data_IF_977362079217
#
_entry.id   IF_977362079217
#
_cell.length_a   1.000
_cell.length_b   1.000
_cell.length_c   1.000
_cell.angle_alpha   90.00
_cell.angle_beta   90.00
_cell.angle_gamma   90.00
#
_symmetry.space_group_name_H-M   'P 1'
#
loop_
_entity.id
_entity.type
_entity.pdbx_description
1 polymer ?
#
# COMPACT_ATOMS: atom_id res chain seq x y z
N UNK A 1 -14.51 -16.15 11.00
CA UNK A 1 -13.98 -14.92 11.89
C UNK A 1 -13.81 -13.94 9.99
N UNK A 2 -14.25 -12.55 10.47
CA UNK A 2 -13.52 -11.72 9.14
C UNK A 2 -13.29 -10.31 10.19
N UNK A 3 -11.99 -9.99 9.02
CA UNK A 3 -11.50 -8.63 9.72
C UNK A 3 -11.13 -7.84 8.23
N UNK A 4 -11.90 -6.80 8.72
CA UNK A 4 -12.11 -5.40 7.64
C UNK A 4 -10.53 -4.64 7.92
N UNK A 5 -10.28 -4.07 6.67
CA UNK A 5 -9.25 -2.97 7.30
C UNK A 5 -9.21 -2.13 6.07
N UNK A 6 -9.03 -0.61 6.33
CA UNK A 6 -9.32 0.15 5.22
C UNK A 6 -7.96 0.62 4.98
N UNK A 7 -7.95 0.77 3.01
CA UNK A 7 -6.24 0.94 3.27
C UNK A 7 -5.98 1.40 1.36
N UNK A 8 -4.72 2.11 1.56
CA UNK A 8 -4.63 2.75 -0.42
C UNK A 8 -3.55 2.02 -0.64
N UNK A 9 -3.14 1.71 -1.93
CA UNK A 9 -2.23 1.45 -2.29
C UNK A 9 -1.04 2.37 -2.08
N UNK A 10 -0.86 3.75 -2.45
CA UNK A 10 -0.28 4.87 -2.52
C UNK A 10 0.10 4.89 -0.86
N UNK A 11 -0.27 4.22 0.02
CA UNK A 11 0.81 4.18 1.03
C UNK A 11 1.31 3.03 1.67
N UNK A 12 2.75 3.14 1.94
CA UNK A 12 3.68 1.81 2.31
C UNK A 12 3.15 1.56 3.29
N UNK A 13 2.93 2.43 4.53
CA UNK A 13 2.58 1.53 5.62
C UNK A 13 1.69 0.47 6.10
N UNK A 14 0.47 0.35 4.83
CA UNK A 14 -0.45 -0.29 4.26
C UNK A 14 -0.09 -1.49 3.32
N UNK A 15 1.06 -1.63 3.41
CA UNK A 15 1.72 -2.56 2.82
C UNK A 15 2.21 -3.41 3.93
N UNK A 16 3.12 -2.63 4.13
CA UNK A 16 3.93 -3.58 5.12
C UNK A 16 2.88 -3.82 6.60
N UNK A 17 2.12 -3.11 6.96
CA UNK A 17 1.16 -3.27 7.68
C UNK A 17 0.14 -4.95 7.54
N UNK A 18 -0.32 -4.79 5.89
CA UNK A 18 -0.95 -6.04 5.89
C UNK A 18 -0.60 -7.15 5.42
N UNK A 19 0.99 -7.17 5.59
CA UNK A 19 1.87 -8.68 4.98
C UNK A 19 2.19 -8.89 6.48
N UNK A 20 2.15 -7.80 7.48
CA UNK A 20 2.28 -8.17 8.94
C UNK A 20 1.40 -8.86 9.66
N UNK A 21 0.24 -8.06 9.69
CA UNK A 21 -1.32 -9.13 9.86
C UNK A 21 -1.19 -10.44 9.63
N UNK A 22 -1.19 -10.70 8.35
CA UNK A 22 -0.88 -11.95 7.68
C UNK A 22 0.24 -12.78 7.74
N UNK A 23 1.03 -12.36 8.36
CA UNK A 23 2.38 -13.17 8.73
C UNK A 23 1.61 -13.76 10.25
N UNK A 24 1.01 -12.56 11.49
CA UNK A 24 0.50 -12.80 12.54
C UNK A 24 -0.24 -14.10 12.37
N UNK A 25 -1.49 -13.69 11.26
CA UNK A 25 -2.38 -14.76 11.50
C UNK A 25 -2.04 -15.95 11.25
N UNK A 26 -0.95 -15.98 10.10
CA UNK A 26 -0.62 -17.88 10.30
C UNK A 26 0.03 -18.35 11.46
N UNK A 27 1.05 -17.33 11.95
CA UNK A 27 1.69 -17.67 13.56
C UNK A 27 0.71 -18.49 14.53
N UNK A 28 -0.46 -17.62 14.30
CA UNK A 28 -1.65 -18.07 15.79
C UNK A 28 -2.56 -19.13 14.83
N UNK A 29 -2.44 -19.56 14.06
CA UNK A 29 -3.35 -20.75 13.21
C UNK A 29 -4.59 -20.09 12.48
N UNK A 30 -4.89 -18.68 11.96
CA UNK A 30 -6.01 -18.17 12.21
C UNK A 30 -6.31 -18.06 10.92
N UNK A 31 -5.00 -17.80 10.10
CA UNK A 31 -5.36 -17.51 8.79
C UNK A 31 -6.24 -17.79 7.91
N UNK A 32 -6.37 -19.57 7.45
CA UNK A 32 -7.19 -19.93 6.61
C UNK A 32 -8.52 -19.82 6.99
N UNK A 33 -9.20 -19.47 8.35
CA UNK A 33 -10.29 -19.64 8.87
C UNK A 33 -10.90 -18.14 8.85
N UNK A 34 -10.04 -17.28 8.70
CA UNK A 34 -10.54 -15.52 8.52
C UNK A 34 -10.63 -15.07 7.11
N UNK A 35 -11.56 -14.52 6.70
CA UNK A 35 -11.96 -13.65 5.57
C UNK A 35 -11.44 -12.15 6.09
N UNK A 36 -10.09 -11.90 5.13
CA UNK A 36 -9.80 -10.69 4.96
C UNK A 36 -10.19 -9.69 4.19
N UNK A 37 -11.21 -8.81 4.42
CA UNK A 37 -11.39 -7.65 3.67
C UNK A 37 -10.80 -6.62 3.53
N UNK A 38 -10.23 -5.95 2.34
CA UNK A 38 -9.83 -5.07 2.20
C UNK A 38 -10.80 -4.60 1.96
N UNK A 39 -10.64 -2.87 2.42
CA UNK A 39 -11.60 -1.33 1.67
C UNK A 39 -10.79 -0.26 1.55
N UNK A 40 -11.35 -0.01 0.37
CA UNK A 40 -10.83 0.94 -0.25
C UNK A 40 -10.47 2.24 0.56
N UNK A 41 -10.12 2.80 0.63
CA UNK A 41 -9.54 4.39 1.62
C UNK A 41 -8.46 5.04 0.22
N UNK A 42 -8.65 6.44 -0.40
CA UNK A 42 -7.74 6.96 -0.82
C UNK A 42 -7.29 8.08 0.13
N UNK A 43 -5.85 8.31 0.59
CA UNK A 43 -5.44 9.05 1.57
C UNK A 43 -6.00 10.50 1.19
N UNK A 44 -5.49 10.62 -0.30
CA UNK A 44 -5.24 12.10 -1.13
C UNK A 44 -6.09 12.07 -2.74
N UNK A 45 -7.39 12.28 -2.85
CA UNK A 45 -8.58 11.89 -3.57
C UNK A 45 -7.91 13.28 -5.20
N UNK A 46 -7.35 14.49 -4.49
CA UNK A 46 -6.93 15.37 -5.21
C UNK A 46 -5.27 15.10 -6.11
N UNK A 47 -5.01 14.26 -5.97
CA UNK A 47 -3.71 13.58 -6.16
C UNK A 47 -4.13 13.48 -8.15
N UNK A 48 -3.30 13.66 -8.86
CA UNK A 48 -3.46 13.91 -10.13
C UNK A 48 -3.64 12.38 -10.66
N UNK A 49 -4.02 11.59 -11.72
CA UNK A 49 -3.71 10.72 -12.82
C UNK A 49 -2.75 10.77 -13.25
N UNK A 50 -2.43 11.67 -13.53
CA UNK A 50 -0.76 11.89 -14.52
C UNK A 50 0.28 12.73 -13.97
N UNK A 51 1.24 12.66 -13.18
CA UNK A 51 2.23 13.27 -12.97
C UNK A 51 3.76 12.92 -13.47
N UNK A 52 4.30 14.00 -13.61
CA UNK A 52 5.81 13.38 -13.58
C UNK A 52 6.60 14.14 -12.01
N UNK A 53 5.87 14.45 -11.34
CA UNK A 53 6.24 14.86 -9.93
C UNK A 53 7.00 13.41 -9.18
N UNK A 54 8.35 13.67 -8.39
CA UNK A 54 9.19 12.83 -7.85
C UNK A 54 8.37 12.30 -6.74
N UNK A 55 8.44 11.37 -6.22
CA UNK A 55 7.62 10.77 -4.16
C UNK A 55 8.44 12.17 -3.44
N UNK A 56 9.89 12.42 -3.26
CA UNK A 56 10.24 13.29 -2.31
C UNK A 56 9.51 14.80 -2.89
N UNK A 57 9.33 15.16 -3.78
CA UNK A 57 8.29 16.44 -3.90
C UNK A 57 6.65 16.79 -3.74
N UNK A 58 6.26 15.37 -3.98
CA UNK A 58 5.04 15.36 -3.35
C UNK A 58 5.38 15.19 -1.94
N UNK A 59 5.66 14.15 -1.68
CA UNK A 59 5.97 14.48 0.29
C UNK A 59 6.47 15.53 1.14
N UNK A 60 7.22 16.36 0.73
CA UNK A 60 7.48 17.50 0.63
C UNK A 60 6.39 18.74 0.62
N UNK A 61 5.58 18.57 -0.62
CA UNK A 61 4.85 19.76 -0.86
C UNK A 61 5.86 20.83 -1.41
N UNK A 62 7.06 20.05 -1.97
CA UNK A 62 7.87 21.49 -2.87
C UNK A 62 8.47 21.78 -1.34
N UNK A 63 8.86 22.02 -0.53
CA UNK A 63 9.25 22.56 0.61
C UNK A 63 10.83 21.85 0.87
N UNK A 64 11.72 22.28 0.19
CA UNK A 64 13.23 22.09 0.37
C UNK A 64 13.94 21.92 1.35
N UNK A 65 13.53 22.55 2.16
CA UNK A 65 13.65 22.17 3.80
C UNK A 65 13.52 21.14 4.19
N UNK A 66 12.59 20.44 3.98
CA UNK A 66 11.98 19.17 4.77
C UNK A 66 12.82 18.09 3.60
N UNK A 67 13.27 17.67 2.74
CA UNK A 67 14.13 16.94 2.22
C UNK A 67 14.96 16.00 2.72
N UNK A 68 16.01 16.64 3.94
CA UNK A 68 16.26 16.00 4.44
C UNK A 68 15.87 14.83 5.42
N UNK A 69 14.75 15.41 6.17
CA UNK A 69 14.14 14.61 7.05
C UNK A 69 12.97 13.78 6.42
N UNK A 70 12.27 14.06 5.21
CA UNK A 70 11.87 13.58 4.45
C UNK A 70 12.44 11.93 3.32
N UNK A 71 14.00 12.31 3.51
CA UNK A 71 14.79 11.38 2.65
C UNK A 71 14.73 10.35 3.98
N UNK A 72 15.19 10.15 5.54
CA UNK A 72 15.13 9.58 6.17
C UNK A 72 14.54 9.11 6.79
N UNK A 73 13.01 9.76 6.34
CA UNK A 73 11.59 8.80 6.66
C UNK A 73 11.80 7.66 6.06
N UNK A 74 11.89 8.36 4.71
CA UNK A 74 11.99 7.07 3.15
C UNK A 74 12.75 6.05 3.75
N UNK A 75 13.91 6.48 4.19
CA UNK A 75 15.09 5.26 4.14
C UNK A 75 14.56 4.28 5.65
N UNK A 76 13.77 4.81 6.36
CA UNK A 76 13.38 4.52 7.43
C UNK A 76 12.31 3.08 7.19
N UNK A 77 11.33 3.62 6.70
CA UNK A 77 10.26 3.13 5.75
C UNK A 77 10.94 1.78 5.00
N UNK A 78 11.66 2.07 3.80
CA UNK A 78 12.07 0.94 3.12
C UNK A 78 13.02 0.09 4.32
N UNK A 79 13.93 0.20 4.81
CA UNK A 79 14.40 -0.52 5.69
C UNK A 79 13.35 -1.28 6.56
N UNK A 80 11.93 -0.84 7.39
CA UNK A 80 11.00 -1.78 7.07
C UNK A 80 10.75 -2.88 6.29
N UNK A 81 10.32 -2.39 4.97
CA UNK A 81 9.55 -3.34 4.16
C UNK A 81 10.59 -4.64 3.89
N UNK A 82 11.84 -3.94 3.91
CA UNK A 82 13.04 -5.05 3.74
C UNK A 82 13.25 -6.28 5.12
N UNK A 83 13.28 -5.52 5.91
CA UNK A 83 13.37 -6.35 7.18
C UNK A 83 12.25 -7.42 6.98
N UNK A 84 11.16 -7.63 6.63
CA UNK A 84 10.22 -7.93 6.40
C UNK A 84 9.88 -8.70 5.29
N UNK A 85 10.65 -8.80 4.18
CA UNK A 85 11.00 -9.32 2.98
C UNK A 85 10.55 -8.86 1.88
N UNK A 86 9.72 -8.00 1.66
CA UNK A 86 9.16 -6.76 1.22
C UNK A 86 10.17 -5.88 0.18
N UNK A 87 9.79 -6.17 -0.95
CA UNK A 87 10.57 -5.07 -1.74
C UNK A 87 10.14 -3.54 -2.27
N UNK A 88 10.39 -2.22 -1.78
CA UNK A 88 9.98 -1.27 -1.96
C UNK A 88 11.21 -0.40 -2.06
N UNK A 89 10.95 0.22 -3.17
CA UNK A 89 12.09 1.64 -3.61
C UNK A 89 11.21 3.07 -3.40
N UNK A 90 10.98 3.55 -2.56
CA UNK A 90 9.95 4.78 -2.84
C UNK A 90 10.52 5.83 -3.42
N UNK A 91 11.63 5.96 -3.80
CA UNK A 91 12.70 6.63 -4.44
C UNK A 91 12.23 6.98 -5.84
N UNK A 92 11.22 6.10 -6.17
CA UNK A 92 11.34 5.53 -7.21
C UNK A 92 9.73 5.79 -7.97
N UNK A 93 9.17 5.81 -7.09
CA UNK A 93 7.10 5.79 -6.76
C UNK A 93 6.82 7.32 -7.45
N UNK A 94 5.79 6.94 -8.95
CA UNK A 94 5.52 7.95 -9.03
C UNK A 94 4.03 8.33 -8.26
N UNK A 95 3.61 9.41 -7.55
CA UNK A 95 2.47 10.02 -7.12
C UNK A 95 1.56 10.45 -7.86
N UNK A 96 0.78 9.09 -7.93
CA UNK A 96 -0.76 9.00 -8.75
C UNK A 96 -2.07 8.56 -8.03
N UNK A 97 -2.96 9.24 -8.66
CA UNK A 97 -4.63 8.83 -8.18
C UNK A 97 -4.64 7.79 -7.97
N UNK A 98 -5.30 7.38 -7.08
CA UNK A 98 -5.20 5.54 -6.53
C UNK A 98 -6.73 5.25 -7.28
N UNK A 99 -7.41 6.20 -7.78
CA UNK A 99 -9.12 5.70 -7.72
C UNK A 99 -9.15 4.45 -8.91
N UNK A 100 -8.18 4.14 -10.08
CA UNK A 100 -8.36 3.14 -10.90
C UNK A 100 -8.11 2.23 -10.72
N UNK A 101 -6.91 2.02 -9.59
CA UNK A 101 -6.14 0.76 -8.76
C UNK A 101 -7.59 0.38 -7.79
N UNK A 102 -8.00 1.17 -7.44
CA UNK A 102 -9.04 0.79 -6.14
C UNK A 102 -10.11 0.15 -7.35
N UNK A 103 -10.79 0.81 -8.41
CA UNK A 103 -11.76 0.13 -9.26
C UNK A 103 -11.16 -1.39 -9.64
N UNK A 104 -10.44 -1.48 -10.13
CA UNK A 104 -9.81 -2.72 -10.26
C UNK A 104 -10.23 -3.38 -9.06
N UNK A 105 -9.19 -3.22 -8.09
CA UNK A 105 -9.71 -4.33 -6.44
C UNK A 105 -11.20 -4.17 -6.79
N UNK A 106 -12.04 -4.01 -6.67
CA UNK A 106 -13.18 -3.62 -6.57
C UNK A 106 -14.06 -4.53 -7.84
N UNK A 107 -13.59 -4.65 -9.20
CA UNK A 107 -13.74 -5.80 -10.11
C UNK A 107 -13.31 -7.18 -9.40
N UNK A 108 -12.42 -7.08 -9.24
CA UNK A 108 -11.77 -8.66 -8.87
C UNK A 108 -12.47 -9.20 -7.84
N UNK A 109 -13.20 -8.15 -6.76
CA UNK A 109 -13.76 -8.48 -5.78
C UNK A 109 -15.03 -9.34 -5.82
N UNK A 110 -15.51 -8.83 -7.04
CA UNK A 110 -16.80 -8.84 -7.69
C UNK A 110 -16.78 -10.45 -8.37
N UNK A 111 -16.04 -10.79 -8.60
CA UNK A 111 -15.46 -11.96 -8.96
C UNK A 111 -16.14 -13.44 -8.12
N UNK A 112 -16.02 -13.08 -7.31
CA UNK A 112 -16.05 -13.99 -5.49
C UNK A 112 -14.88 -14.86 -5.87
N UNK A 113 -13.87 -14.14 -5.90
CA UNK A 113 -12.75 -15.20 -5.61
C UNK A 113 -11.41 -14.48 -4.86
N UNK A 114 -11.92 -14.76 -3.44
CA UNK A 114 -10.73 -14.05 -3.20
C UNK A 114 -9.49 -14.20 -2.82
N UNK A 115 -8.81 -15.04 -3.35
CA UNK A 115 -7.36 -15.23 -4.00
C UNK A 115 -6.59 -14.16 -5.79
N UNK A 116 -7.78 -14.29 -6.37
CA UNK A 116 -7.77 -13.07 -7.05
C UNK A 116 -7.47 -11.63 -6.65
N UNK A 117 -8.57 -11.35 -5.67
CA UNK A 117 -8.63 -10.00 -5.33
C UNK A 117 -7.38 -9.80 -4.64
N UNK A 118 -6.69 -10.49 -3.78
CA UNK A 118 -5.16 -10.66 -3.08
C UNK A 118 -3.89 -10.83 -3.80
N UNK A 119 -4.13 -11.10 -5.06
CA UNK A 119 -3.45 -10.95 -5.98
C UNK A 119 -3.42 -9.82 -6.75
N UNK A 120 -4.33 -8.95 -6.87
CA UNK A 120 -4.02 -7.91 -7.76
C UNK A 120 -4.08 -6.84 -6.80
N UNK A 121 -4.46 -7.10 -5.65
CA UNK A 121 -4.32 -5.77 -4.45
C UNK A 121 -2.35 -6.06 -4.26
N UNK A 122 -1.91 -7.05 -4.44
CA UNK A 122 -0.12 -7.62 -3.68
C UNK A 122 0.45 -6.89 -5.27
N UNK A 123 -0.25 -7.44 -6.27
CA UNK A 123 0.77 -6.46 -7.44
C UNK A 123 0.42 -5.21 -8.05
N UNK A 124 -0.03 -4.48 -7.34
CA UNK A 124 -0.33 -3.04 -6.91
C UNK A 124 0.66 -2.21 -6.36
N UNK A 125 1.13 -3.15 -4.90
CA UNK A 125 1.96 -2.34 -4.34
C UNK A 125 3.69 -3.04 -4.72
N UNK A 126 3.72 -3.89 -5.56
CA UNK A 126 4.86 -4.63 -6.46
C UNK A 126 5.38 -3.24 -7.45
#
# INVERSE_FOLDING_TARGET
MEIKYWSDIACPFCYIGSNRMKKAMKEIGIYDETELKFKSFELNPATPKVTTEGYINHFTQGNKSLEPQAKKQMAYIESMAHADGLSMEINKVVPTNTMDAHRLIKLAGSKGDPALTERVIIRFYQ
#
